data_IF_781401710718
#
_entry.id   IF_781401710718
#
_cell.length_a   1.000
_cell.length_b   1.000
_cell.length_c   1.000
_cell.angle_alpha   90.00
_cell.angle_beta   90.00
_cell.angle_gamma   90.00
#
_symmetry.space_group_name_H-M   'P 1'
#
loop_
_entity.id
_entity.type
_entity.pdbx_description
1 polymer ?
#
# COMPACT_ATOMS: atom_id res chain seq x y z
N UNK A 1 -23.15 -24.02 15.63
CA UNK A 1 -22.51 -22.92 15.98
C UNK A 1 -22.22 -22.11 14.35
N UNK A 2 -23.06 -21.07 14.86
CA UNK A 2 -22.64 -20.59 13.08
C UNK A 2 -21.01 -19.82 13.15
N UNK A 3 -20.45 -20.00 12.40
CA UNK A 3 -19.04 -19.29 11.99
C UNK A 3 -19.58 -18.01 11.31
N UNK A 4 -19.31 -16.86 11.88
CA UNK A 4 -19.34 -15.61 11.27
C UNK A 4 -18.40 -15.53 9.80
N UNK A 5 -18.95 -15.73 9.28
CA UNK A 5 -18.62 -15.65 7.44
C UNK A 5 -17.63 -14.40 7.09
N UNK A 6 -17.45 -13.44 8.14
CA UNK A 6 -16.86 -12.27 7.74
C UNK A 6 -15.17 -12.15 7.43
N UNK A 7 -14.39 -12.89 8.35
CA UNK A 7 -13.15 -12.57 8.82
C UNK A 7 -12.37 -13.38 7.63
N UNK A 8 -12.24 -14.46 7.57
CA UNK A 8 -11.63 -15.34 6.70
C UNK A 8 -12.12 -14.70 5.02
N UNK A 9 -13.45 -14.03 4.71
CA UNK A 9 -13.26 -13.48 3.05
C UNK A 9 -12.71 -12.67 2.92
N UNK A 10 -13.05 -11.24 4.28
CA UNK A 10 -12.21 -9.91 4.38
C UNK A 10 -10.87 -9.82 3.80
N UNK A 11 -10.26 -11.30 4.51
CA UNK A 11 -8.89 -11.27 4.39
C UNK A 11 -8.50 -12.12 2.62
N UNK A 12 -9.28 -13.38 2.23
CA UNK A 12 -9.06 -13.33 0.82
C UNK A 12 -9.22 -12.46 -0.17
N UNK A 13 -10.51 -11.52 -0.03
CA UNK A 13 -10.37 -10.16 -0.43
C UNK A 13 -9.18 -9.39 -0.43
N UNK A 14 -8.63 -8.99 0.58
CA UNK A 14 -7.26 -8.24 0.63
C UNK A 14 -6.59 -8.26 -0.26
N UNK A 15 -6.14 -10.11 0.37
CA UNK A 15 -5.24 -10.67 -0.49
C UNK A 15 -4.94 -10.74 -2.07
N UNK A 16 -6.21 -11.36 -2.27
CA UNK A 16 -6.30 -11.28 -4.13
C UNK A 16 -6.63 -9.96 -4.82
N UNK A 17 -6.77 -9.03 -4.32
CA UNK A 17 -7.22 -7.55 -4.45
C UNK A 17 -5.53 -7.62 -4.59
N UNK A 18 -4.69 -7.13 -3.94
CA UNK A 18 -2.81 -7.06 -3.78
C UNK A 18 -2.22 -7.44 -4.86
N UNK A 19 -2.94 -8.66 -5.02
CA UNK A 19 -2.25 -9.70 -5.95
C UNK A 19 -2.42 -9.45 -7.25
N UNK A 20 -3.72 -9.14 -7.23
CA UNK A 20 -3.89 -8.72 -9.05
C UNK A 20 -3.61 -7.60 -9.34
N UNK A 21 -3.33 -6.39 -7.83
CA UNK A 21 -3.05 -5.04 -8.27
C UNK A 21 -1.36 -4.65 -8.40
N UNK A 22 -0.37 -5.80 -7.89
CA UNK A 22 0.87 -6.06 -7.77
C UNK A 22 1.40 -6.73 -9.07
N UNK A 23 1.01 -7.87 -9.64
CA UNK A 23 0.68 -7.91 -11.24
C UNK A 23 0.76 -7.08 -11.92
N UNK A 24 0.15 -5.76 -11.69
CA UNK A 24 0.11 -5.06 -13.33
C UNK A 24 0.71 -3.81 -12.87
N UNK A 25 1.74 -3.56 -11.18
CA UNK A 25 1.83 -2.79 -10.77
C UNK A 25 3.59 -2.56 -11.56
N UNK A 26 3.72 -1.96 -12.75
CA UNK A 26 5.27 -1.97 -13.60
C UNK A 26 6.26 -1.19 -12.29
N UNK A 27 5.62 0.00 -12.03
CA UNK A 27 6.47 0.99 -11.36
C UNK A 27 6.98 0.68 -9.62
N UNK A 28 6.16 -0.19 -8.90
CA UNK A 28 6.63 -0.33 -7.83
C UNK A 28 7.38 -2.29 -7.99
N UNK A 29 7.01 -2.89 -9.57
CA UNK A 29 7.78 -3.89 -9.49
C UNK A 29 9.51 -3.79 -10.04
N UNK A 30 9.36 -2.75 -10.87
CA UNK A 30 11.00 -1.72 -11.40
C UNK A 30 11.72 -1.68 -10.13
N UNK A 31 11.45 -0.69 -8.93
CA UNK A 31 11.66 -0.42 -8.08
C UNK A 31 12.28 -1.61 -6.97
N UNK A 32 11.79 -3.14 -7.25
CA UNK A 32 11.75 -4.04 -6.27
C UNK A 32 11.08 -3.96 -4.88
N UNK A 33 10.22 -3.69 -5.29
CA UNK A 33 9.26 -3.81 -3.60
C UNK A 33 8.77 -5.16 -3.80
N UNK A 34 8.28 -5.74 -2.51
CA UNK A 34 7.99 -6.68 -2.02
C UNK A 34 6.83 -6.02 -1.12
N UNK A 35 5.19 -6.97 -1.25
CA UNK A 35 4.51 -7.19 -0.26
C UNK A 35 4.56 -8.16 0.63
N UNK A 36 4.61 -7.83 2.22
CA UNK A 36 5.12 -8.18 3.31
C UNK A 36 3.94 -8.73 3.67
N UNK A 37 2.72 -8.37 3.94
CA UNK A 37 1.93 -8.34 4.41
C UNK A 37 0.68 -7.33 4.18
N UNK A 38 -0.73 -8.09 4.18
CA UNK A 38 -1.41 -7.51 3.68
C UNK A 38 -3.44 -8.05 4.20
N UNK A 39 -3.86 -6.91 5.11
CA UNK A 39 -5.18 -7.10 5.73
C UNK A 39 -6.01 -5.81 5.29
N UNK A 40 -7.52 -6.71 5.22
CA UNK A 40 -8.04 -5.04 5.45
C UNK A 40 -8.04 -3.70 5.87
N UNK A 41 -8.04 -2.86 5.17
CA UNK A 41 -7.31 -2.13 5.42
C UNK A 41 -5.69 -1.94 5.87
N UNK A 42 -4.96 -2.25 5.73
CA UNK A 42 -3.26 -2.74 5.89
C UNK A 42 -2.75 -2.84 4.87
N UNK A 43 -1.43 -2.59 4.80
CA UNK A 43 -0.27 -3.07 3.69
C UNK A 43 1.15 -2.70 4.21
N UNK A 44 2.11 -3.82 4.12
CA UNK A 44 3.33 -3.61 4.68
C UNK A 44 4.02 -3.89 3.64
N UNK A 45 5.07 -2.82 2.95
CA UNK A 45 5.93 -3.17 2.14
C UNK A 45 7.48 -2.97 1.76
N UNK A 46 8.29 -3.37 1.48
CA UNK A 46 9.87 -3.30 1.58
C UNK A 46 10.44 -2.59 0.41
N UNK A 47 11.31 -1.97 0.13
CA UNK A 47 12.24 -1.64 -0.83
C UNK A 47 13.55 -1.38 -0.78
N UNK A 48 14.56 -2.09 -1.16
CA UNK A 48 15.57 -1.85 -0.82
C UNK A 48 16.76 -0.98 -1.53
N UNK A 49 17.48 0.10 -1.14
CA UNK A 49 18.08 1.30 -1.35
C UNK A 49 19.08 1.01 -2.67
N UNK A 50 19.00 0.50 -3.87
CA UNK A 50 19.56 0.64 -4.93
C UNK A 50 20.77 1.61 -4.86
N UNK A 51 21.86 1.80 -5.63
CA UNK A 51 22.67 2.41 -6.39
C UNK A 51 21.82 3.62 -6.88
N UNK A 52 20.76 3.42 -8.19
CA UNK A 52 20.22 4.23 -8.87
C UNK A 52 19.17 4.69 -7.96
N UNK A 53 18.69 4.65 -6.75
CA UNK A 53 18.05 5.44 -6.20
C UNK A 53 18.20 6.58 -5.20
N UNK A 54 19.96 6.89 -5.46
CA UNK A 54 20.30 7.64 -4.22
C UNK A 54 20.85 9.05 -5.00
N UNK A 55 20.86 10.00 -4.02
CA UNK A 55 21.41 11.28 -5.05
C UNK A 55 22.72 11.51 -4.47
N UNK A 56 23.20 12.75 -4.83
CA UNK A 56 24.94 13.24 -4.67
C UNK A 56 25.20 12.91 -3.61
N UNK A 57 24.38 12.87 -2.06
CA UNK A 57 24.43 12.83 -0.95
C UNK A 57 24.96 11.22 -0.67
N UNK A 58 24.42 10.28 -1.49
CA UNK A 58 24.28 9.19 -1.71
C UNK A 58 23.28 8.93 0.02
N UNK A 59 22.16 9.22 0.06
CA UNK A 59 21.10 9.19 0.51
C UNK A 59 20.05 9.09 -0.33
N UNK A 60 19.14 8.26 -0.43
CA UNK A 60 17.98 7.80 -0.93
C UNK A 60 17.08 9.08 -0.88
N UNK A 61 16.64 8.95 -2.36
CA UNK A 61 15.99 10.41 -3.08
C UNK A 61 14.66 10.29 -2.22
N UNK A 62 14.41 12.03 -2.15
CA UNK A 62 12.77 11.49 -0.99
C UNK A 62 11.59 11.56 -2.34
N UNK A 63 11.79 11.18 -3.11
CA UNK A 63 10.60 10.75 -4.21
C UNK A 63 10.88 9.74 -4.34
N UNK A 64 11.42 8.52 -4.22
CA UNK A 64 11.54 7.40 -4.07
C UNK A 64 11.25 6.99 -2.86
N UNK A 65 11.41 7.67 -1.71
CA UNK A 65 10.62 7.08 -0.28
C UNK A 65 8.77 7.53 -0.46
N UNK A 66 8.77 8.35 -1.30
CA UNK A 66 7.07 9.12 -1.17
C UNK A 66 6.71 7.75 -2.44
N UNK A 67 6.97 7.55 -3.59
CA UNK A 67 6.53 6.04 -4.54
C UNK A 67 6.61 4.96 -3.29
N UNK A 68 7.73 4.83 -2.32
CA UNK A 68 6.97 3.36 -1.07
C UNK A 68 5.96 3.84 -0.93
N UNK A 69 6.24 4.38 -0.03
CA UNK A 69 4.93 4.93 0.85
C UNK A 69 3.03 5.52 0.36
N UNK A 70 3.91 5.75 -0.85
CA UNK A 70 2.41 5.97 -2.04
C UNK A 70 1.73 4.44 -2.22
N UNK A 71 2.60 3.62 -2.62
CA UNK A 71 2.36 2.44 -3.39
C UNK A 71 1.64 1.55 -2.30
N UNK A 72 2.47 1.58 -0.50
CA UNK A 72 2.14 0.90 0.69
C UNK A 72 0.69 1.96 0.86
N UNK A 73 0.20 3.29 0.63
CA UNK A 73 -1.04 3.46 0.91
C UNK A 73 -2.45 2.89 -0.13
N UNK A 74 -1.52 2.34 -1.46
CA UNK A 74 -2.25 2.28 -2.63
C UNK A 74 -3.27 0.78 -1.83
N UNK A 75 -1.80 0.17 -1.91
CA UNK A 75 -2.69 -1.01 -1.45
C UNK A 75 -3.60 -1.78 -0.46
N UNK A 76 -3.37 -0.49 0.63
CA UNK A 76 -4.17 -0.86 1.88
C UNK A 76 -5.86 -0.55 1.73
N UNK A 77 -5.56 0.73 1.08
CA UNK A 77 -7.03 1.57 0.26
C UNK A 77 -7.57 0.69 -0.48
N UNK A 78 -6.95 0.09 -1.40
CA UNK A 78 -7.69 -1.10 -2.59
C UNK A 78 -8.22 -2.57 -2.00
N UNK A 79 -7.82 -2.51 -0.70
CA UNK A 79 -8.11 -4.20 -0.03
C UNK A 79 -9.31 -4.40 0.19
N UNK A 80 -10.42 -4.02 0.03
CA UNK A 80 -12.23 -4.06 -0.27
C UNK A 80 -12.46 -4.19 -1.50
N UNK A 81 -11.43 -4.53 -2.45
CA UNK A 81 -12.07 -4.70 -3.83
C UNK A 81 -12.91 -3.47 -4.52
N UNK A 82 -12.65 -2.54 -4.23
CA UNK A 82 -12.91 -1.14 -5.29
C UNK A 82 -11.32 -0.80 -5.66
N UNK A 83 -11.65 -0.35 -6.96
CA UNK A 83 -10.45 0.51 -7.34
C UNK A 83 -10.42 2.38 -6.73
N UNK A 84 -9.39 2.38 -6.13
CA UNK A 84 -9.58 3.37 -5.18
C UNK A 84 -8.26 3.98 -5.70
N UNK A 85 -8.57 5.57 -5.59
CA UNK A 85 -7.06 6.20 -5.83
C UNK A 85 -6.95 7.68 -5.09
N UNK A 86 -5.50 7.87 -4.97
CA UNK A 86 -4.98 8.82 -3.81
C UNK A 86 -5.66 10.31 -4.57
N UNK A 87 -6.77 10.86 -3.79
CA UNK A 87 -6.56 12.15 -3.71
C UNK A 87 -6.03 12.92 -3.20
N UNK A 88 -4.56 12.75 -2.38
CA UNK A 88 -3.78 13.66 -2.03
C UNK A 88 -2.97 13.02 -1.07
N UNK A 89 -1.26 13.61 -1.01
CA UNK A 89 -1.30 12.94 0.33
C UNK A 89 0.23 14.30 0.67
N UNK A 90 0.87 13.91 1.56
CA UNK A 90 1.69 14.87 2.73
C UNK A 90 2.53 13.55 2.82
N UNK A 91 3.76 13.73 2.84
CA UNK A 91 4.98 13.52 3.58
C UNK A 91 5.71 14.23 4.44
N UNK A 92 6.37 13.77 5.25
CA UNK A 92 7.48 14.31 6.56
C UNK A 92 8.75 13.59 6.57
N UNK A 93 10.00 14.16 6.13
CA UNK A 93 10.97 13.25 5.95
C UNK A 93 11.60 13.54 7.19
N UNK A 94 12.01 12.55 8.60
CA UNK A 94 12.56 12.66 9.44
C UNK A 94 14.52 12.39 9.28
N UNK A 95 14.69 11.29 8.47
CA UNK A 95 16.10 10.53 8.49
C UNK A 95 16.54 10.46 7.49
N UNK A 96 17.84 10.60 7.15
CA UNK A 96 17.65 9.74 5.50
C UNK A 96 17.63 8.43 5.40
N UNK A 97 17.12 8.16 4.47
CA UNK A 97 17.42 6.13 3.89
C UNK A 97 18.68 5.92 3.45
N UNK A 98 19.62 5.36 3.73
CA UNK A 98 21.12 5.06 2.94
C UNK A 98 21.05 4.18 1.95
N UNK A 99 22.34 4.39 0.88
CA UNK A 99 22.11 2.90 0.11
C UNK A 99 22.59 1.96 1.28
N UNK A 100 22.12 0.57 0.49
CA UNK A 100 21.98 -0.52 1.31
C UNK A 100 21.04 -0.73 2.01
N UNK A 101 19.97 0.90 2.78
CA UNK A 101 18.64 0.10 3.69
C UNK A 101 17.99 -0.50 3.12
N UNK A 102 17.41 -1.40 4.08
CA UNK A 102 15.97 -1.67 3.69
C UNK A 102 14.62 -1.15 3.87
N UNK A 103 13.97 -0.08 3.27
CA UNK A 103 13.08 0.26 3.82
C UNK A 103 11.86 -0.48 3.98
N UNK A 104 10.75 -0.15 4.99
CA UNK A 104 9.36 -1.02 5.21
C UNK A 104 8.34 0.31 5.26
N UNK A 105 7.68 0.57 4.47
CA UNK A 105 6.41 1.22 4.80
C UNK A 105 5.53 0.22 5.16
N UNK A 106 4.44 0.84 5.88
CA UNK A 106 3.54 0.56 6.57
C UNK A 106 2.24 1.17 7.04
N UNK A 107 1.57 0.68 6.12
CA UNK A 107 0.11 1.49 5.82
C UNK A 107 -0.87 1.35 7.10
N UNK A 108 -1.73 1.95 7.58
CA UNK A 108 -2.78 1.76 8.45
C UNK A 108 -3.92 2.60 7.78
N UNK A 109 -5.28 2.15 7.90
CA UNK A 109 -6.27 2.91 7.74
C UNK A 109 -6.54 3.21 8.90
N UNK A 110 -7.40 4.64 8.93
CA UNK A 110 -7.09 5.80 10.30
C UNK A 110 -8.58 5.99 10.04
N UNK A 111 -9.19 6.23 8.73
CA UNK A 111 -10.82 6.15 9.10
C UNK A 111 -10.90 5.96 7.66
N UNK A 112 -11.93 5.54 7.82
CA UNK A 112 -13.13 4.93 6.27
C UNK A 112 -14.11 5.46 6.35
N UNK A 113 -15.03 6.62 4.90
CA UNK A 113 -16.23 6.57 5.08
C UNK A 113 -16.61 6.95 3.70
N UNK A 114 -17.95 5.87 3.05
CA UNK A 114 -18.59 5.91 2.08
C UNK A 114 -17.23 5.66 1.08
N UNK A 115 -16.94 7.00 0.24
CA UNK A 115 -15.82 6.48 -0.62
C UNK A 115 -13.88 7.04 -0.39
N UNK A 116 -14.37 7.71 0.89
CA UNK A 116 -13.32 8.30 1.34
C UNK A 116 -12.91 7.68 2.05
N UNK A 117 -11.13 7.81 2.18
CA UNK A 117 -10.43 7.38 3.42
C UNK A 117 -9.10 8.14 3.89
N UNK A 118 -8.71 7.98 5.28
CA UNK A 118 -7.55 8.68 5.37
C UNK A 118 -6.00 7.38 5.84
N UNK A 119 -5.45 7.01 5.56
CA UNK A 119 -4.00 6.51 5.97
C UNK A 119 -3.11 6.92 6.04
N UNK A 120 -2.33 6.49 6.95
CA UNK A 120 -1.03 7.07 7.74
C UNK A 120 -0.15 5.84 7.01
N UNK A 121 1.06 6.09 6.83
CA UNK A 121 2.22 5.32 6.28
C UNK A 121 3.41 5.70 7.45
N UNK A 122 3.47 4.70 8.07
CA UNK A 122 5.02 4.76 8.68
C UNK A 122 6.32 4.29 7.70
N UNK A 123 7.12 4.89 7.40
CA UNK A 123 8.49 3.80 6.86
C UNK A 123 9.90 4.20 7.35
N UNK A 124 10.24 2.80 7.82
CA UNK A 124 11.40 2.47 8.82
C UNK A 124 12.60 1.65 7.99
N UNK A 125 13.98 1.86 8.31
CA UNK A 125 14.98 1.21 7.92
C UNK A 125 14.75 -0.03 8.93
N UNK A 126 15.68 -0.73 8.64
CA UNK A 126 16.25 -2.36 9.35
C UNK A 126 16.74 -2.16 10.42
N UNK A 127 17.03 -0.87 10.89
CA UNK A 127 17.30 -0.55 12.25
C UNK A 127 16.10 -0.61 13.33
N UNK A 128 14.94 -0.20 12.67
CA UNK A 128 13.86 0.56 13.05
C UNK A 128 13.63 2.07 13.56
N UNK A 129 14.38 2.83 13.07
CA UNK A 129 14.92 4.28 13.14
C UNK A 129 13.33 4.55 11.67
N UNK A 130 12.51 5.29 12.19
CA UNK A 130 11.45 6.21 11.32
C UNK A 130 12.35 7.31 10.24
N UNK A 131 12.12 7.01 9.39
CA UNK A 131 12.53 7.67 7.85
C UNK A 131 11.69 8.90 7.44
N UNK A 132 10.12 8.55 7.82
CA UNK A 132 9.53 8.92 6.77
C UNK A 132 7.72 8.94 7.34
N UNK A 133 7.36 9.61 7.33
CA UNK A 133 5.64 10.05 7.64
C UNK A 133 4.64 10.03 7.33
N UNK A 134 3.95 9.46 6.00
CA UNK A 134 3.24 9.97 5.15
C UNK A 134 1.70 10.04 5.53
N UNK A 135 0.71 11.09 4.95
CA UNK A 135 -0.69 10.74 5.12
C UNK A 135 -1.46 11.24 3.67
N UNK A 136 -1.75 10.10 3.55
CA UNK A 136 -2.74 9.91 1.91
C UNK A 136 -4.47 9.82 2.61
N UNK A 137 -4.83 10.55 1.37
CA UNK A 137 -6.41 10.76 1.03
C UNK A 137 -6.84 10.01 0.12
N UNK A 138 -7.72 9.02 0.40
CA UNK A 138 -8.47 8.15 -1.07
C UNK A 138 -9.35 8.43 -1.53
N UNK A 139 -9.89 7.91 -2.48
CA UNK A 139 -11.35 8.32 -2.82
C UNK A 139 -11.63 6.84 -3.60
N UNK A 140 -12.86 5.98 -3.14
CA UNK A 140 -13.26 5.28 -3.93
C UNK A 140 -14.10 4.92 -5.37
N UNK A 141 -14.03 4.08 -5.66
CA UNK A 141 -14.88 4.52 -7.68
C UNK A 141 -15.84 3.09 -7.06
N UNK A 142 -16.60 3.11 -7.94
CA UNK A 142 -17.27 1.72 -8.55
C UNK A 142 -17.17 0.50 -8.95
N UNK A 143 -15.62 0.81 -9.49
CA UNK A 143 -15.43 0.05 -10.33
C UNK A 143 -14.83 -1.39 -9.24
N UNK A 144 -14.57 -2.47 -9.50
CA UNK A 144 -13.99 -3.50 -8.66
C UNK A 144 -12.29 -3.87 -9.41
N UNK A 145 -11.58 -4.28 -8.46
CA UNK A 145 -9.87 -4.66 -9.35
C UNK A 145 -10.60 -6.27 -9.32
N UNK A 146 -11.12 -7.00 -8.81
CA UNK A 146 -11.13 -8.71 -9.00
C UNK A 146 -12.75 -8.91 -9.04
N UNK A 147 -13.03 -10.06 -9.82
CA UNK A 147 -14.43 -10.41 -9.89
C UNK A 147 -14.85 -11.52 -8.68
N UNK A 148 -15.75 -11.07 -7.69
CA UNK A 148 -15.81 -11.74 -6.85
C UNK A 148 -16.67 -13.27 -7.00
N UNK A 149 -16.28 -14.29 -6.74
CA UNK A 149 -16.93 -15.34 -7.30
C UNK A 149 -18.61 -15.38 -6.49
N UNK A 150 -19.90 -15.76 -7.86
CA UNK A 150 -20.78 -15.42 -7.68
C UNK A 150 -21.85 -14.08 -8.21
N UNK A 151 -21.09 -13.28 -8.18
CA UNK A 151 -21.44 -12.12 -9.35
C UNK A 151 -22.27 -12.02 -10.34
N UNK A 152 -22.26 -13.05 -11.05
CA UNK A 152 -22.57 -13.57 -12.48
C UNK A 152 -23.91 -13.94 -12.40
N UNK A 153 -24.84 -14.95 -11.31
CA UNK A 153 -26.37 -14.76 -11.43
C UNK A 153 -27.39 -14.13 -11.35
N UNK A 154 -27.20 -13.03 -11.97
CA UNK A 154 -28.59 -11.97 -11.97
C UNK A 154 -28.38 -10.77 -13.61
N UNK A 155 -27.78 -11.59 -14.27
CA UNK A 155 -28.37 -11.15 -15.79
C UNK A 155 -28.39 -11.90 -16.47
N UNK A 156 -29.73 -12.80 -16.84
CA UNK A 156 -30.64 -13.28 -17.53
C UNK A 156 -32.04 -12.64 -17.81
#
# INVERSE_FOLDING_TARGET
>A
MSETPGVGHAQHIAESSARAMFEQDRASRALGMRIVEIRPGFARLTMRVRDDMVNGHEICHGGLIFTLADSAFAFACNTYNFVTVAAGGSIDFLRPGRLGDTLTATAEERSRSRRTGVYDVAVHNQAGECIAMFRGRSHQTSAHIIEEPGSDASRA
#
